data_IF_692532271579
#
_entry.id   IF_692532271579
#
_cell.length_a   1.000
_cell.length_b   1.000
_cell.length_c   1.000
_cell.angle_alpha   90.00
_cell.angle_beta   90.00
_cell.angle_gamma   90.00
#
_symmetry.space_group_name_H-M   'P 1'
#
loop_
_entity.id
_entity.type
_entity.pdbx_description
1 polymer ?
#
# COMPACT_ATOMS: atom_id res chain seq x y z
N UNK A 1 -75.01 -11.11 13.15
CA UNK A 1 -74.13 -9.67 12.04
C UNK A 1 -72.98 -9.82 11.95
N UNK A 2 -72.17 -10.36 11.54
CA UNK A 2 -71.03 -9.51 10.24
C UNK A 2 -70.57 -8.11 11.22
N UNK A 3 -69.32 -8.13 10.86
CA UNK A 3 -67.90 -8.08 10.10
C UNK A 3 -66.75 -8.34 10.89
N UNK A 4 -65.68 -8.98 10.95
CA UNK A 4 -64.89 -8.16 9.83
C UNK A 4 -63.30 -8.31 10.11
N UNK A 5 -62.48 -8.61 10.24
CA UNK A 5 -60.85 -8.53 9.82
C UNK A 5 -60.22 -7.23 10.60
N UNK A 6 -59.13 -7.63 11.26
CA UNK A 6 -57.74 -6.72 11.11
C UNK A 6 -56.46 -6.97 11.71
N UNK A 7 -55.77 -8.28 10.75
CA UNK A 7 -54.77 -9.11 11.09
C UNK A 7 -53.75 -7.64 10.75
N UNK A 8 -52.80 -7.13 11.23
CA UNK A 8 -51.69 -6.59 11.05
C UNK A 8 -50.54 -6.52 11.44
N UNK A 9 -49.63 -8.07 11.84
CA UNK A 9 -48.51 -7.78 12.14
C UNK A 9 -47.41 -6.98 11.34
N UNK A 10 -47.02 -5.90 11.50
CA UNK A 10 -45.52 -5.39 10.75
C UNK A 10 -44.70 -5.73 11.15
N UNK A 11 -44.22 -6.47 10.27
CA UNK A 11 -42.67 -6.76 10.26
C UNK A 11 -42.11 -5.33 10.35
N UNK A 12 -41.68 -4.68 10.83
CA UNK A 12 -40.03 -4.17 10.34
C UNK A 12 -39.30 -4.88 10.13
N UNK A 13 -38.73 -5.71 9.30
CA UNK A 13 -37.07 -6.08 8.66
C UNK A 13 -36.46 -4.82 9.14
N UNK A 14 -35.88 -5.65 9.84
CA UNK A 14 -34.57 -4.92 10.56
C UNK A 14 -33.67 -5.39 9.28
N UNK A 15 -33.37 -4.18 8.63
CA UNK A 15 -32.18 -4.21 7.35
C UNK A 15 -31.02 -4.60 8.15
N UNK A 16 -30.47 -5.34 8.03
CA UNK A 16 -29.27 -5.35 8.45
C UNK A 16 -28.27 -4.77 7.34
N UNK A 17 -27.78 -3.74 7.60
CA UNK A 17 -26.74 -2.90 7.57
C UNK A 17 -25.26 -3.98 6.96
N UNK A 18 -25.68 -5.12 6.20
CA UNK A 18 -24.62 -5.86 5.80
C UNK A 18 -22.95 -5.12 6.09
N UNK A 19 -22.25 -5.29 7.20
CA UNK A 19 -20.95 -4.98 6.72
C UNK A 19 -20.39 -5.58 5.47
N UNK A 20 -20.33 -5.05 4.18
CA UNK A 20 -20.68 -6.57 3.37
C UNK A 20 -19.16 -5.64 2.80
N UNK A 21 -18.25 -5.60 3.53
CA UNK A 21 -16.78 -6.04 2.74
C UNK A 21 -15.58 -6.41 3.60
N UNK A 22 -15.30 -7.57 3.02
CA UNK A 22 -14.50 -8.57 4.48
C UNK A 22 -13.36 -7.41 5.29
N UNK A 23 -13.02 -7.70 5.96
CA UNK A 23 -12.02 -7.09 6.95
C UNK A 23 -10.43 -7.90 7.73
N UNK A 24 -9.17 -7.91 7.01
CA UNK A 24 -8.49 -8.44 7.29
C UNK A 24 -8.00 -8.52 8.98
N UNK A 25 -8.01 -9.76 9.27
CA UNK A 25 -7.67 -9.99 11.07
C UNK A 25 -6.60 -9.36 11.66
N UNK A 26 -6.66 -8.36 12.52
CA UNK A 26 -5.15 -8.09 13.08
C UNK A 26 -4.17 -9.10 13.13
N UNK A 27 -4.59 -10.46 13.62
CA UNK A 27 -3.70 -11.47 14.02
C UNK A 27 -3.44 -12.14 12.42
N UNK A 28 -2.25 -12.48 11.67
CA UNK A 28 -2.56 -13.20 10.33
C UNK A 28 -2.89 -14.52 10.24
N UNK A 29 -3.49 -15.04 9.26
CA UNK A 29 -3.93 -16.01 9.34
C UNK A 29 -3.20 -17.08 8.36
N UNK A 30 -2.85 -16.38 7.80
CA UNK A 30 -1.75 -16.94 6.68
C UNK A 30 -0.36 -16.52 6.48
N UNK A 31 1.17 -17.19 5.99
CA UNK A 31 2.15 -16.26 6.35
C UNK A 31 2.14 -14.72 6.09
N UNK A 32 2.90 -14.44 6.35
CA UNK A 32 2.72 -12.58 6.33
C UNK A 32 4.67 -12.67 6.37
N UNK A 33 5.36 -11.37 5.50
CA UNK A 33 6.49 -11.07 5.78
C UNK A 33 6.70 -10.49 6.56
N UNK A 34 7.62 -10.12 7.19
CA UNK A 34 7.96 -8.59 8.21
C UNK A 34 8.30 -7.63 7.35
N UNK A 35 7.25 -6.41 7.41
CA UNK A 35 7.67 -5.68 6.20
C UNK A 35 7.96 -4.12 7.24
N UNK A 36 8.98 -3.68 6.92
CA UNK A 36 9.57 -2.24 7.68
C UNK A 36 9.95 -0.98 6.58
N UNK A 37 8.65 -0.18 6.49
CA UNK A 37 8.64 0.66 5.85
C UNK A 37 9.30 1.61 6.35
N UNK A 38 10.56 2.93 5.78
CA UNK A 38 11.12 3.48 6.04
C UNK A 38 10.03 5.13 5.88
N UNK A 39 10.25 6.21 6.06
CA UNK A 39 9.55 7.36 5.61
C UNK A 39 9.45 7.54 4.02
N UNK A 40 8.40 7.75 3.43
CA UNK A 40 8.19 8.24 2.27
C UNK A 40 9.20 10.03 2.32
N UNK A 41 9.22 10.52 1.23
CA UNK A 41 10.14 11.56 0.74
C UNK A 41 9.89 12.21 -0.78
N UNK A 42 10.43 13.42 -0.85
CA UNK A 42 10.57 14.07 -2.33
C UNK A 42 12.00 14.42 -2.77
N UNK A 43 12.12 14.18 -4.09
CA UNK A 43 12.98 14.88 -4.33
C UNK A 43 13.35 15.30 -5.95
N UNK A 44 13.88 16.23 -6.47
CA UNK A 44 14.04 16.07 -7.62
C UNK A 44 15.39 15.68 -8.25
N UNK A 45 15.70 15.02 -9.55
CA UNK A 45 16.52 14.39 -10.25
C UNK A 45 17.36 15.53 -10.71
N UNK A 46 18.64 15.50 -10.55
CA UNK A 46 19.42 16.09 -11.51
C UNK A 46 19.46 15.86 -12.66
N UNK A 47 19.36 14.65 -13.12
CA UNK A 47 19.20 14.08 -14.54
C UNK A 47 18.03 14.61 -15.08
N UNK A 48 17.17 14.51 -14.87
CA UNK A 48 16.06 15.12 -15.70
C UNK A 48 15.55 16.16 -15.51
N UNK A 49 15.20 16.71 -14.30
CA UNK A 49 14.72 18.03 -13.45
C UNK A 49 13.36 17.68 -12.87
N UNK A 50 12.65 16.49 -12.93
CA UNK A 50 11.71 16.01 -12.59
C UNK A 50 11.60 15.52 -11.35
N UNK A 51 10.29 15.72 -10.54
CA UNK A 51 10.17 15.68 -8.95
C UNK A 51 9.98 13.55 -8.65
N UNK A 52 10.57 13.11 -8.09
CA UNK A 52 10.78 11.70 -8.03
C UNK A 52 9.59 11.72 -5.91
N UNK A 53 8.69 10.90 -5.97
CA UNK A 53 8.75 10.27 -4.47
C UNK A 53 9.53 9.31 -4.46
N UNK A 54 9.77 8.65 -3.28
CA UNK A 54 11.10 7.80 -2.85
C UNK A 54 10.69 7.26 -1.61
N UNK A 55 10.66 6.05 -1.36
CA UNK A 55 10.83 5.10 0.20
C UNK A 55 11.71 4.36 -0.02
N UNK A 56 12.28 3.85 1.11
CA UNK A 56 13.42 2.62 1.48
C UNK A 56 12.93 1.73 2.55
N UNK A 57 12.70 0.47 2.12
CA UNK A 57 12.27 -0.37 3.13
C UNK A 57 13.43 -1.57 3.50
N UNK A 58 12.75 -2.07 4.53
CA UNK A 58 13.38 -3.54 4.69
C UNK A 58 12.37 -4.52 5.16
N UNK A 59 12.62 -6.14 4.43
CA UNK A 59 11.84 -7.17 4.35
C UNK A 59 12.69 -7.91 5.08
N UNK A 60 11.90 -9.02 5.93
CA UNK A 60 12.77 -9.88 6.27
C UNK A 60 11.30 -11.41 6.26
N UNK A 61 11.85 -12.71 6.52
CA UNK A 61 11.41 -13.76 6.12
C UNK A 61 11.45 -14.66 7.69
N UNK A 62 10.05 -14.77 8.27
CA UNK A 62 10.09 -15.60 9.48
C UNK A 62 8.89 -16.62 9.38
N UNK A 63 8.89 -16.84 8.13
CA UNK A 63 7.72 -17.92 8.00
C UNK A 63 7.54 -18.96 7.51
N UNK A 64 9.12 -19.71 8.14
CA UNK A 64 9.13 -21.09 8.40
C UNK A 64 9.40 -21.97 6.73
N UNK A 65 9.57 -21.37 5.60
CA UNK A 65 10.08 -21.19 4.63
C UNK A 65 10.37 -20.17 3.82
N UNK A 66 11.35 -20.91 2.66
CA UNK A 66 11.55 -19.42 1.85
C UNK A 66 10.42 -18.54 0.83
N UNK A 67 10.87 -17.81 0.20
CA UNK A 67 9.40 -16.84 -0.42
C UNK A 67 10.19 -16.41 -1.14
N UNK A 68 9.18 -16.41 -2.39
CA UNK A 68 9.31 -15.41 -3.73
C UNK A 68 8.78 -13.72 -2.78
N UNK A 69 9.81 -13.09 -3.43
CA UNK A 69 9.73 -11.49 -2.88
C UNK A 69 9.05 -10.86 -4.29
N UNK A 70 7.72 -10.39 -4.66
CA UNK A 70 7.32 -9.63 -5.31
C UNK A 70 6.08 -9.03 -4.99
N UNK A 71 6.54 -7.88 -5.00
CA UNK A 71 5.45 -6.98 -4.51
C UNK A 71 5.45 -5.84 -5.06
N UNK A 72 3.72 -5.46 -5.26
CA UNK A 72 3.56 -4.11 -5.71
C UNK A 72 2.88 -2.87 -4.81
N UNK A 73 4.16 -2.02 -5.00
CA UNK A 73 3.73 -0.54 -4.38
C UNK A 73 2.93 0.39 -5.18
N UNK A 74 1.61 1.04 -4.54
CA UNK A 74 1.02 2.14 -5.32
C UNK A 74 0.71 3.10 -4.96
N UNK A 75 1.47 4.53 -4.95
CA UNK A 75 0.87 5.73 -4.36
C UNK A 75 -0.83 6.05 -5.00
N UNK A 76 -1.47 6.39 -4.36
CA UNK A 76 -2.68 7.36 -4.81
C UNK A 76 -2.89 8.63 -4.21
N UNK A 77 -2.73 9.60 -5.55
CA UNK A 77 -2.93 11.23 -4.54
C UNK A 77 -4.17 11.38 -4.48
N UNK A 78 -4.36 12.23 -3.82
CA UNK A 78 -5.91 13.70 -3.72
C UNK A 78 -6.32 13.83 -4.96
N UNK A 79 -5.39 14.13 -5.85
CA UNK A 79 -5.67 14.45 -7.04
C UNK A 79 -6.23 13.49 -8.51
N UNK A 80 -6.17 11.84 -8.11
CA UNK A 80 -6.74 11.20 -8.41
C UNK A 80 -5.79 10.39 -9.37
N UNK A 81 -4.25 10.75 -8.89
CA UNK A 81 -3.25 10.21 -9.90
C UNK A 81 -3.00 8.54 -8.76
N UNK A 82 -2.24 7.66 -9.75
CA UNK A 82 -2.21 5.77 -9.63
C UNK A 82 -1.11 6.31 -10.25
N UNK A 83 0.51 5.95 -9.16
CA UNK A 83 1.05 5.95 -9.51
C UNK A 83 1.77 4.27 -8.62
N UNK A 84 2.50 3.39 -9.70
CA UNK A 84 2.78 2.74 -9.84
C UNK A 84 4.69 2.45 -9.59
N UNK A 85 5.41 2.03 -8.46
CA UNK A 85 6.84 2.40 -8.39
C UNK A 85 7.66 1.39 -9.21
N UNK A 86 8.64 2.11 -9.86
CA UNK A 86 9.40 1.81 -11.22
C UNK A 86 8.55 2.01 -12.37
N UNK A 87 7.54 1.98 -12.63
CA UNK A 87 7.06 3.07 -13.41
C UNK A 87 7.12 4.26 -14.15
N UNK A 88 7.90 4.11 -14.85
CA UNK A 88 8.12 5.46 -15.83
C UNK A 88 9.58 5.84 -15.09
N UNK A 89 10.00 4.77 -14.46
CA UNK A 89 11.37 5.86 -14.12
C UNK A 89 12.73 4.87 -14.88
N UNK A 90 13.58 5.82 -15.47
CA UNK A 90 14.45 5.54 -16.13
C UNK A 90 15.77 4.81 -15.07
N UNK A 91 16.45 3.78 -15.84
CA UNK A 91 17.46 3.37 -14.78
C UNK A 91 18.77 4.36 -14.37
N UNK A 92 18.73 5.47 -15.22
CA UNK A 92 19.87 6.45 -15.00
C UNK A 92 19.18 7.15 -13.55
N UNK A 93 17.93 7.21 -13.14
CA UNK A 93 17.18 7.66 -12.24
C UNK A 93 17.41 6.68 -11.06
N UNK A 94 17.33 5.77 -10.52
CA UNK A 94 17.07 4.88 -9.98
C UNK A 94 18.53 4.55 -9.26
N UNK A 95 19.79 4.62 -10.28
CA UNK A 95 21.34 4.84 -10.24
C UNK A 95 21.60 5.80 -9.67
N UNK A 96 21.07 7.11 -9.96
CA UNK A 96 21.46 8.54 -9.13
C UNK A 96 20.68 8.59 -7.57
N UNK A 97 19.40 7.74 -7.36
CA UNK A 97 18.53 7.69 -5.98
C UNK A 97 19.50 6.84 -4.81
N UNK A 98 20.02 5.88 -5.72
CA UNK A 98 20.85 4.85 -5.14
C UNK A 98 22.30 5.29 -4.59
N UNK A 99 23.07 6.24 -5.25
CA UNK A 99 24.20 6.73 -5.10
C UNK A 99 23.85 7.86 -4.31
N UNK A 100 22.75 8.36 -3.98
CA UNK A 100 22.40 9.76 -3.27
C UNK A 100 22.43 9.06 -2.04
N UNK A 101 21.57 7.98 -1.34
CA UNK A 101 21.42 7.29 -0.52
C UNK A 101 22.62 6.62 -0.11
N UNK A 102 23.13 6.57 -0.47
CA UNK A 102 24.73 5.93 -0.58
C UNK A 102 24.52 4.57 0.93
N UNK A 103 24.08 3.46 0.14
CA UNK A 103 23.52 2.27 0.98
C UNK A 103 23.75 1.22 -0.17
N UNK A 104 24.99 0.37 0.42
CA UNK A 104 25.25 -1.08 -1.03
C UNK A 104 24.15 -1.72 -0.58
N UNK A 105 24.04 -1.83 0.31
CA UNK A 105 22.88 -3.02 0.57
C UNK A 105 21.42 -2.69 0.47
N UNK A 106 20.87 -1.43 -0.19
CA UNK A 106 19.97 -0.77 -0.83
C UNK A 106 20.14 -1.29 -2.46
N UNK A 107 18.94 -2.34 -2.94
CA UNK A 107 18.33 -2.54 -4.04
C UNK A 107 17.05 -2.21 -4.67
N UNK A 108 17.81 -1.87 -5.98
CA UNK A 108 16.28 -1.16 -6.98
C UNK A 108 15.34 -2.07 -7.30
N UNK A 109 14.01 -1.44 -7.11
CA UNK A 109 12.87 -2.60 -7.52
C UNK A 109 13.28 -3.65 -8.31
N UNK A 110 13.75 -3.61 -9.09
CA UNK A 110 14.32 -4.58 -10.81
C UNK A 110 15.27 -5.96 -9.97
N UNK A 111 16.06 -5.41 -9.12
CA UNK A 111 17.12 -6.54 -8.35
C UNK A 111 16.36 -7.13 -7.02
N UNK A 112 15.50 -6.43 -6.09
CA UNK A 112 14.94 -7.13 -4.87
C UNK A 112 14.22 -8.09 -5.21
N UNK A 113 13.50 -8.40 -6.85
CA UNK A 113 12.39 -9.19 -6.51
C UNK A 113 13.25 -10.90 -6.27
N UNK A 114 12.57 -11.65 -6.37
CA UNK A 114 13.76 -12.82 -6.68
C UNK A 114 13.26 -13.75 -4.79
N UNK A 115 13.96 -14.65 -4.91
CA UNK A 115 13.73 -15.45 -3.29
C UNK A 115 14.24 -14.59 -2.25
N UNK A 116 13.30 -14.89 -1.48
CA UNK A 116 14.14 -14.05 0.34
C UNK A 116 13.71 -15.56 0.94
N UNK A 117 15.11 -15.59 1.65
CA UNK A 117 15.13 -16.75 2.21
C UNK A 117 14.92 -16.34 3.64
N UNK A 118 14.80 -17.47 4.20
CA UNK A 118 14.53 -17.81 6.22
C UNK A 118 15.79 -16.50 6.80
N UNK A 119 15.02 -15.92 7.87
CA UNK A 119 15.49 -15.28 9.51
C UNK A 119 15.93 -13.88 8.51
N UNK A 120 16.75 -13.10 9.75
CA UNK A 120 16.78 -11.82 10.28
C UNK A 120 18.40 -11.07 9.44
N UNK A 121 19.35 -12.20 8.78
CA UNK A 121 20.30 -11.97 8.24
C UNK A 121 20.31 -11.95 6.37
N UNK A 122 18.83 -12.37 6.48
CA UNK A 122 18.38 -12.80 4.81
C UNK A 122 17.82 -11.60 4.49
N UNK A 123 17.36 -10.38 5.53
CA UNK A 123 17.14 -9.33 5.28
C UNK A 123 16.92 -8.59 4.25
N UNK A 124 15.95 -8.11 2.87
CA UNK A 124 16.74 -7.27 1.81
C UNK A 124 16.00 -5.86 1.88
N UNK A 125 17.02 -4.73 1.36
CA UNK A 125 16.42 -3.51 1.88
C UNK A 125 16.44 -3.03 0.49
N UNK A 126 15.49 -2.45 -0.02
CA UNK A 126 14.53 -2.30 -1.19
C UNK A 126 14.25 -0.42 -1.55
N UNK A 127 14.49 -0.01 -2.54
CA UNK A 127 14.34 1.63 -3.18
C UNK A 127 13.04 1.22 -3.76
N UNK A 128 11.69 2.47 -3.62
CA UNK A 128 10.99 2.50 -4.27
C UNK A 128 11.23 3.82 -4.95
N UNK A 129 10.46 4.44 -6.30
CA UNK A 129 10.90 5.63 -6.34
C UNK A 129 9.15 5.49 -7.31
N UNK A 130 8.66 6.79 -7.82
CA UNK A 130 7.51 7.51 -8.24
C UNK A 130 7.52 8.87 -8.91
N UNK A 131 7.60 8.76 -10.29
CA UNK A 131 7.21 10.15 -10.68
C UNK A 131 6.34 10.69 -10.31
N UNK A 132 7.00 11.89 -9.65
CA UNK A 132 5.50 13.00 -9.04
C UNK A 132 4.91 13.56 -10.35
N UNK A 133 3.54 13.47 -10.73
CA UNK A 133 2.96 14.16 -11.77
C UNK A 133 2.17 15.12 -11.39
N UNK A 134 1.79 15.72 -10.08
CA UNK A 134 1.53 16.96 -9.13
C UNK A 134 2.60 16.84 -7.82
N UNK A 135 2.76 18.37 -7.76
CA UNK A 135 3.50 18.74 -6.92
C UNK A 135 2.02 19.49 -5.71
N UNK A 136 1.22 19.85 -5.92
CA UNK A 136 -0.04 20.39 -5.73
C UNK A 136 -1.11 19.18 -4.70
N UNK A 137 0.03 18.42 -3.89
CA UNK A 137 -0.99 17.12 -3.30
C UNK A 137 -1.18 17.29 -1.72
N UNK A 138 -1.81 16.91 -1.05
CA UNK A 138 -1.95 17.32 0.16
C UNK A 138 -1.95 15.87 1.23
N UNK A 139 -2.84 15.02 0.46
CA UNK A 139 -2.34 13.57 0.63
C UNK A 139 -1.90 12.88 -0.42
N UNK A 140 -1.47 11.51 0.13
CA UNK A 140 -0.65 10.54 -0.44
C UNK A 140 -1.05 8.99 0.04
N UNK A 141 -1.69 8.02 -0.48
CA UNK A 141 -2.10 7.13 0.05
C UNK A 141 -1.07 5.93 -0.57
N UNK A 142 -0.20 5.18 0.13
CA UNK A 142 0.53 3.90 0.02
C UNK A 142 -0.24 2.54 0.00
N UNK A 143 0.22 2.18 -0.84
CA UNK A 143 -0.58 0.50 -1.10
C UNK A 143 0.66 -0.57 -0.88
N UNK A 144 1.07 -1.07 -0.27
CA UNK A 144 1.92 -2.82 -0.76
C UNK A 144 1.48 -3.76 -0.19
N UNK A 145 1.44 -4.60 -1.59
CA UNK A 145 0.69 -5.76 -2.03
C UNK A 145 1.97 -6.93 -1.76
N UNK A 146 1.64 -8.21 -1.52
CA UNK A 146 2.63 -8.98 -1.56
C UNK A 146 3.52 -9.71 -0.19
N UNK A 147 2.83 -9.35 0.74
CA UNK A 147 3.52 -8.91 2.52
C UNK A 147 2.85 -9.91 2.81
N UNK A 148 1.57 -10.57 2.34
CA UNK A 148 0.95 -11.25 2.89
C UNK A 148 0.02 -12.59 1.60
N UNK A 149 0.31 -13.66 2.00
CA UNK A 149 0.01 -14.60 1.24
C UNK A 149 -2.26 -14.70 1.38
N UNK A 150 -2.33 -14.03 2.18
CA UNK A 150 -4.44 -14.10 2.92
C UNK A 150 -5.39 -13.21 1.50
N UNK A 151 -6.04 -13.88 1.09
CA UNK A 151 -7.09 -13.26 -0.16
C UNK A 151 -8.53 -13.94 0.34
N UNK A 152 -9.06 -12.57 -0.50
CA UNK A 152 -10.21 -12.91 -0.01
C UNK A 152 -11.20 -13.07 -1.18
N UNK A 153 -12.20 -13.76 -1.55
CA UNK A 153 -13.26 -13.85 -2.54
C UNK A 153 -14.50 -13.43 -2.37
N UNK A 154 -14.63 -12.36 -3.43
CA UNK A 154 -16.04 -11.23 -3.31
C UNK A 154 -16.67 -11.38 -4.68
N UNK A 155 -17.90 -11.00 -4.42
CA UNK A 155 -18.50 -10.96 -5.98
C UNK A 155 -18.46 -9.44 -6.14
N UNK A 156 -17.80 -8.95 -7.20
CA UNK A 156 -17.56 -8.02 -7.72
C UNK A 156 -18.86 -7.20 -8.41
N UNK A 157 -18.96 -6.26 -7.44
CA UNK A 157 -20.54 -5.26 -7.39
C UNK A 157 -20.85 -5.25 -8.69
N UNK A 158 -20.33 -4.59 -9.76
CA UNK A 158 -20.94 -4.09 -11.07
C UNK A 158 -21.21 -5.39 -11.84
N UNK A 159 -20.67 -6.14 -11.90
CA UNK A 159 -20.46 -7.93 -12.65
C UNK A 159 -21.15 -9.08 -12.06
N UNK A 160 -21.22 -8.96 -10.60
CA UNK A 160 -21.62 -10.28 -10.17
C UNK A 160 -20.51 -11.05 -10.33
N UNK A 161 -19.83 -11.33 -11.10
CA UNK A 161 -18.29 -12.45 -10.89
C UNK A 161 -17.17 -12.13 -9.81
N UNK A 162 -16.87 -13.56 -9.34
CA UNK A 162 -16.24 -13.33 -8.26
C UNK A 162 -14.73 -12.81 -8.69
N UNK A 163 -13.84 -11.90 -6.97
CA UNK A 163 -12.95 -11.73 -7.72
C UNK A 163 -12.26 -11.57 -6.69
N UNK A 164 -10.62 -11.91 -6.86
CA UNK A 164 -10.06 -12.39 -5.73
C UNK A 164 -9.15 -10.68 -4.66
N UNK A 165 -9.70 -10.46 -3.57
CA UNK A 165 -8.86 -9.24 -3.02
C UNK A 165 -7.63 -9.74 -2.29
N UNK A 166 -7.22 -8.93 -2.53
CA UNK A 166 -5.20 -9.48 -2.03
C UNK A 166 -5.09 -8.77 -0.57
N UNK A 167 -4.45 -8.83 1.05
CA UNK A 167 -4.89 -8.47 2.10
C UNK A 167 -3.73 -7.44 1.55
N UNK A 168 -3.51 -6.17 1.89
CA UNK A 168 -2.38 -5.33 1.15
C UNK A 168 -2.48 -4.26 2.43
N UNK A 169 -1.28 -3.96 2.52
CA UNK A 169 -1.07 -2.47 3.95
C UNK A 169 -1.07 -1.81 3.11
N UNK A 170 -1.78 -0.47 3.92
CA UNK A 170 -2.38 0.67 3.53
C UNK A 170 -1.18 1.87 4.57
N UNK A 171 -0.87 3.11 4.23
CA UNK A 171 -0.26 4.36 4.68
C UNK A 171 -0.91 4.92 4.05
N UNK A 172 -1.17 6.37 4.87
CA UNK A 172 -1.91 7.70 4.45
C UNK A 172 -0.80 8.31 5.11
N UNK A 173 -0.44 9.48 4.36
CA UNK A 173 0.56 10.32 4.18
C UNK A 173 -0.08 11.95 4.32
N UNK A 174 0.11 13.08 5.34
CA UNK A 174 -0.74 14.56 4.77
C UNK A 174 1.47 14.85 4.51
N UNK A 175 0.59 15.86 3.34
CA UNK A 175 1.58 16.54 3.05
C UNK A 175 1.27 18.21 3.38
N UNK A 176 1.71 18.78 3.97
CA UNK A 176 1.54 20.50 3.97
C UNK A 176 1.57 21.04 2.81
N UNK A 177 0.77 21.72 2.32
CA UNK A 177 1.52 22.63 1.26
C UNK A 177 1.93 22.17 0.05
N UNK A 178 3.10 23.30 -0.73
CA UNK A 178 3.73 22.43 -1.59
C UNK A 178 4.57 21.24 -1.42
N UNK A 179 4.31 20.27 -2.25
CA UNK A 179 5.24 18.97 -1.79
C UNK A 179 7.04 19.14 -2.22
N UNK A 180 7.28 20.47 -2.97
CA UNK A 180 8.90 20.93 -3.22
C UNK A 180 8.97 21.22 -1.94
N UNK A 181 8.22 21.94 -1.35
CA UNK A 181 8.82 22.79 0.35
C UNK A 181 9.73 21.71 0.76
N UNK A 182 9.00 20.29 0.99
CA UNK A 182 9.61 19.41 1.60
C UNK A 182 10.97 18.70 1.54
N UNK A 183 10.92 18.94 -0.04
CA UNK A 183 12.59 18.14 -0.56
C UNK A 183 12.56 16.84 0.51
N UNK A 184 13.98 16.64 0.66
CA UNK A 184 13.80 15.60 1.59
C UNK A 184 13.40 14.81 2.90
N UNK A 185 12.68 16.42 3.27
CA UNK A 185 11.93 15.56 4.86
C UNK A 185 10.94 14.78 4.69
N UNK A 186 11.34 13.60 5.98
CA UNK A 186 10.23 12.54 5.69
C UNK A 186 9.01 13.49 5.98
N UNK A 187 7.92 13.19 5.12
CA UNK A 187 6.42 13.12 5.16
C UNK A 187 5.54 12.31 6.50
N UNK A 188 5.12 13.18 6.73
CA UNK A 188 4.20 12.95 8.28
C UNK A 188 3.08 11.99 7.80
N UNK A 189 2.67 10.80 8.31
CA UNK A 189 1.79 10.05 8.74
C UNK A 189 0.21 10.89 9.41
N UNK A 190 -0.33 10.54 8.12
CA UNK A 190 -1.74 11.08 8.79
C UNK A 190 -2.71 10.88 10.55
N UNK A 191 -2.57 12.29 10.83
CA UNK A 191 -2.73 12.42 12.46
C UNK A 191 -4.40 11.76 12.97
N UNK A 192 -5.31 11.09 12.30
CA UNK A 192 -6.34 10.89 12.65
C UNK A 192 -6.42 9.33 12.56
N UNK A 193 -5.08 8.63 11.64
CA UNK A 193 -5.12 7.40 11.56
C UNK A 193 -4.45 7.15 12.58
N UNK A 194 -4.84 5.81 13.72
CA UNK A 194 -4.28 5.52 14.66
C UNK A 194 -3.26 4.27 13.56
N UNK A 195 -2.40 5.18 14.74
CA UNK A 195 -0.61 5.10 14.32
C UNK A 195 -0.25 3.62 13.80
N UNK A 196 -1.31 2.83 13.99
CA UNK A 196 -1.34 1.28 13.33
C UNK A 196 -1.56 0.96 12.25
N UNK A 197 -0.39 0.04 11.40
CA UNK A 197 -0.67 -0.16 10.16
C UNK A 197 -1.95 -0.91 9.82
N UNK A 198 -2.80 -0.29 8.44
CA UNK A 198 -4.04 -0.28 8.57
C UNK A 198 -4.30 -1.51 7.13
N UNK A 199 -4.93 -3.23 7.13
CA UNK A 199 -3.95 -4.12 6.56
C UNK A 199 -5.78 -3.44 6.00
N UNK A 200 -6.02 -3.83 4.32
CA UNK A 200 -7.65 -4.07 3.89
C UNK A 200 -7.17 -5.10 2.96
N UNK A 201 -8.54 -5.08 2.15
CA UNK A 201 -8.18 -6.63 0.97
C UNK A 201 -8.49 -5.38 -0.44
N UNK A 202 -7.43 -5.20 -0.92
CA UNK A 202 -8.05 -4.56 -2.27
C UNK A 202 -7.77 -5.61 -3.65
#
# INVERSE_FOLDING_TARGET
>A
MLLLVGFLASLVGLSSLAEAYPKPKPVPVRAELNFEPGPLRIRQSEKDGKWYWYMTYTVSNYTGEDRIWAPTFVLFTDRGDILESGRDVHREISEEFHAFLGNDLLEPQHQIIGDLLQGERNARSGLLLWPATSLEVNEVCLFSTGISSETAVVEHPVSGKPITLHKTLMREYLIPGDARALGDQPVELHPDIDRSPRWIYR
#
